data_IF_756161919651
#
_entry.id   IF_756161919651
#
_cell.length_a   1.000
_cell.length_b   1.000
_cell.length_c   1.000
_cell.angle_alpha   90.00
_cell.angle_beta   90.00
_cell.angle_gamma   90.00
#
_symmetry.space_group_name_H-M   'P 1'
#
loop_
_entity.id
_entity.type
_entity.pdbx_description
1 polymer ?
#
# COMPACT_ATOMS: atom_id res chain seq x y z
N UNK A 1 11.93 -18.43 2.73
CA UNK A 1 12.29 -16.95 2.80
C UNK A 1 13.84 -17.04 3.13
N UNK A 2 14.96 -16.13 2.32
CA UNK A 2 16.05 -16.10 2.11
C UNK A 2 16.23 -14.92 3.58
N UNK A 3 17.06 -14.81 3.62
CA UNK A 3 17.14 -13.31 4.71
C UNK A 3 16.92 -12.10 3.93
N UNK A 4 17.74 -12.04 2.54
CA UNK A 4 16.91 -11.06 1.78
C UNK A 4 15.35 -10.47 1.38
N UNK A 5 15.06 -12.04 1.11
CA UNK A 5 13.41 -11.79 1.31
C UNK A 5 12.31 -11.45 2.51
N UNK A 6 13.31 -11.75 3.64
CA UNK A 6 12.80 -11.15 5.20
C UNK A 6 12.38 -9.66 4.90
N UNK A 7 14.11 -9.25 4.48
CA UNK A 7 13.93 -7.22 4.85
C UNK A 7 13.20 -6.98 3.76
N UNK A 8 12.96 -7.23 2.22
CA UNK A 8 12.05 -7.03 1.01
C UNK A 8 10.58 -7.25 1.81
N UNK A 9 10.08 -8.35 2.36
CA UNK A 9 8.59 -8.23 2.90
C UNK A 9 8.48 -7.90 4.37
N UNK A 10 9.43 -6.97 5.07
CA UNK A 10 9.66 -6.44 6.00
C UNK A 10 9.58 -4.71 5.26
N UNK A 11 10.17 -4.44 4.74
CA UNK A 11 9.80 -2.90 3.46
C UNK A 11 8.51 -3.12 3.15
N UNK A 12 8.01 -3.93 2.49
CA UNK A 12 6.38 -4.26 1.58
C UNK A 12 5.73 -3.84 3.03
N UNK A 13 5.90 -4.57 3.96
CA UNK A 13 4.80 -4.69 5.28
C UNK A 13 4.60 -2.95 5.61
N UNK A 14 6.04 -2.31 5.97
CA UNK A 14 5.74 -1.24 6.66
C UNK A 14 5.24 0.07 5.66
N UNK A 15 5.59 -0.16 4.26
CA UNK A 15 4.98 0.57 3.41
C UNK A 15 3.49 0.61 2.87
N UNK A 16 3.04 -0.95 3.22
CA UNK A 16 1.01 -0.60 3.62
C UNK A 16 0.64 0.04 4.61
N UNK A 17 1.74 -0.22 5.91
CA UNK A 17 0.68 -0.07 7.44
C UNK A 17 0.55 1.49 6.92
N UNK A 18 1.78 2.13 5.97
CA UNK A 18 1.83 3.32 5.84
C UNK A 18 0.98 4.10 4.69
N UNK A 19 0.58 3.22 3.95
CA UNK A 19 -0.73 3.50 2.57
C UNK A 19 -2.41 3.50 3.79
N UNK A 20 -2.17 1.92 4.27
CA UNK A 20 -3.26 2.46 5.26
C UNK A 20 -3.62 3.68 5.92
N UNK A 21 -2.50 4.25 6.69
CA UNK A 21 -2.31 5.25 7.52
C UNK A 21 -2.94 6.73 6.12
N UNK A 22 -2.07 6.78 5.16
CA UNK A 22 -2.58 7.91 4.05
C UNK A 22 -3.98 7.62 3.92
N UNK A 23 -4.62 6.49 3.62
CA UNK A 23 -5.92 6.38 3.18
C UNK A 23 -6.82 6.64 4.32
N UNK A 24 -6.27 6.56 5.68
CA UNK A 24 -7.19 6.54 6.30
C UNK A 24 -7.74 8.49 6.81
N UNK A 25 -6.20 9.02 6.82
CA UNK A 25 -6.19 10.50 6.87
C UNK A 25 -7.33 10.78 5.56
N UNK A 26 -7.54 10.46 4.59
CA UNK A 26 -7.95 11.14 3.70
C UNK A 26 -9.08 10.82 3.54
N UNK A 27 -9.69 9.45 4.23
CA UNK A 27 -11.14 9.31 4.66
C UNK A 27 -11.69 10.10 5.31
N UNK A 28 -10.91 10.76 6.08
CA UNK A 28 -11.29 11.85 7.49
C UNK A 28 -11.50 13.30 6.85
N UNK A 29 -10.92 13.78 6.09
CA UNK A 29 -10.68 14.72 5.45
C UNK A 29 -11.97 15.57 4.71
N UNK A 30 -12.41 16.85 4.41
CA UNK A 30 -13.42 17.07 3.26
C UNK A 30 -12.89 17.11 2.10
N UNK A 31 -14.05 16.84 0.50
CA UNK A 31 -13.20 16.55 -0.14
C UNK A 31 -12.69 17.78 -1.14
N UNK A 32 -11.45 17.77 -1.40
CA UNK A 32 -10.59 18.40 -1.80
C UNK A 32 -8.81 18.51 -1.82
N UNK A 33 -8.38 19.23 -2.46
CA UNK A 33 -6.47 19.10 -3.03
C UNK A 33 -5.90 18.23 -1.38
N UNK A 34 -6.25 18.65 -0.27
CA UNK A 34 -5.62 17.83 0.86
C UNK A 34 -6.27 16.20 0.91
N UNK A 35 -7.49 16.18 0.78
CA UNK A 35 -7.59 14.51 0.59
C UNK A 35 -7.49 13.88 -0.58
N UNK A 36 -6.84 14.78 -1.77
CA UNK A 36 -6.54 13.93 -2.84
C UNK A 36 -4.93 13.68 -2.32
N UNK A 37 -4.33 14.34 -1.80
CA UNK A 37 -2.92 14.36 -1.53
C UNK A 37 -2.64 13.13 -0.69
N UNK A 38 -3.62 13.44 -0.37
CA UNK A 38 -2.96 11.97 1.53
C UNK A 38 -3.89 10.51 0.53
N UNK A 39 -4.66 10.93 -0.16
CA UNK A 39 -4.99 9.43 -1.71
C UNK A 39 -4.16 8.82 -2.36
N UNK A 40 -3.28 9.54 -3.05
CA UNK A 40 -2.63 9.51 -3.98
C UNK A 40 -0.92 9.34 -3.76
N UNK A 41 -0.91 10.07 -1.87
CA UNK A 41 0.33 9.50 -1.49
C UNK A 41 -0.09 7.73 -1.05
N UNK A 42 -1.15 7.77 -0.67
CA UNK A 42 -1.86 6.29 -0.54
C UNK A 42 -1.45 5.27 -1.68
N UNK A 43 -1.60 5.37 -2.84
CA UNK A 43 -1.98 4.74 -4.22
C UNK A 43 0.22 4.84 -4.57
N UNK A 44 0.48 5.53 -4.09
CA UNK A 44 2.25 5.70 -4.42
C UNK A 44 3.35 4.77 -3.91
N UNK A 45 2.77 4.50 -2.14
CA UNK A 45 3.34 3.83 -1.67
C UNK A 45 2.66 2.24 -2.06
N UNK A 46 1.40 2.37 -2.20
CA UNK A 46 1.28 0.66 -2.96
C UNK A 46 1.96 0.29 -4.00
N UNK A 47 2.08 0.91 -4.73
CA UNK A 47 2.85 0.81 -5.99
C UNK A 47 4.34 0.58 -5.64
N UNK A 48 5.05 0.91 -4.88
CA UNK A 48 6.33 0.62 -4.27
C UNK A 48 6.04 -0.27 -3.51
N UNK A 49 5.37 -0.72 -2.71
CA UNK A 49 5.39 -2.08 -2.49
C UNK A 49 5.23 -3.52 -2.93
N UNK A 50 4.08 -2.76 -4.21
CA UNK A 50 4.09 -4.24 -5.01
C UNK A 50 5.39 -4.05 -5.78
N UNK A 51 6.03 -3.21 -6.32
CA UNK A 51 7.48 -3.07 -6.73
C UNK A 51 8.74 -4.28 -5.74
N UNK A 52 8.51 -3.87 -4.90
CA UNK A 52 9.15 -4.86 -3.96
C UNK A 52 8.67 -6.01 -3.99
N UNK A 53 7.42 -6.55 -3.42
CA UNK A 53 7.05 -8.19 -3.37
C UNK A 53 6.80 -9.16 -5.13
N UNK A 54 7.08 -7.65 -6.18
CA UNK A 54 7.21 -8.49 -7.16
C UNK A 54 8.54 -9.08 -7.47
N UNK A 55 9.80 -8.03 -7.10
CA UNK A 55 11.02 -8.14 -7.60
C UNK A 55 11.46 -9.39 -6.83
N UNK A 56 11.06 -9.79 -5.64
CA UNK A 56 11.37 -10.71 -4.58
C UNK A 56 10.44 -11.91 -4.37
N UNK A 57 9.84 -12.07 -5.83
CA UNK A 57 8.86 -13.37 -5.84
C UNK A 57 8.08 -13.05 -4.35
N UNK A 58 7.86 -12.33 -3.45
CA UNK A 58 6.66 -12.64 -2.33
C UNK A 58 5.15 -12.25 -2.86
N UNK A 59 4.62 -13.11 -2.09
CA UNK A 59 3.00 -13.01 -1.74
C UNK A 59 2.52 -11.23 -1.40
N UNK A 60 2.08 -11.09 -2.71
CA UNK A 60 1.65 -9.37 -2.61
C UNK A 60 0.62 -9.25 -1.50
N UNK A 61 0.40 -7.93 -0.67
CA UNK A 61 -0.37 -7.73 -0.02
C UNK A 61 -1.77 -7.54 -0.66
N UNK A 62 -2.96 -7.66 -0.46
CA UNK A 62 -4.22 -6.87 -1.35
C UNK A 62 -4.46 -5.54 -0.95
N UNK A 63 -4.37 -4.48 -2.03
CA UNK A 63 -4.25 -3.31 -1.45
C UNK A 63 -5.58 -2.64 -1.41
N UNK A 64 -6.63 -3.27 -1.45
CA UNK A 64 -8.43 -2.80 -1.28
C UNK A 64 -8.40 -2.57 -2.27
N UNK A 65 -8.26 -2.14 -3.95
CA UNK A 65 -8.43 -1.44 -4.58
C UNK A 65 -8.99 -2.32 -5.03
N UNK A 66 -8.80 -3.81 -5.68
CA UNK A 66 -9.52 -4.99 -6.25
C UNK A 66 -9.82 -5.50 -4.71
N UNK A 67 -10.36 -5.19 -4.22
CA UNK A 67 -11.40 -5.58 -3.52
C UNK A 67 -12.66 -5.73 -4.44
N UNK A 68 -13.08 -7.07 -4.59
CA UNK A 68 -13.82 -7.54 -5.54
C UNK A 68 -15.18 -7.14 -5.24
N UNK A 69 -16.04 -6.61 -6.24
CA UNK A 69 -17.63 -7.32 -6.06
C UNK A 69 -17.61 -8.58 -5.21
N UNK A 70 -16.98 -9.07 -4.96
CA UNK A 70 -17.75 -10.67 -4.01
C UNK A 70 -18.74 -10.28 -3.57
N UNK A 71 -19.98 -10.60 -4.03
CA UNK A 71 -21.25 -10.78 -4.30
C UNK A 71 -21.73 -11.34 -3.06
#
# INVERSE_FOLDING_TARGET
>A
MTSEQKAAHAKASALHDEEERQKAIAATLPKGEEQDAHFMRGERLSDEAWAIEEAHDLEPRPSGLWAKGAE
#
